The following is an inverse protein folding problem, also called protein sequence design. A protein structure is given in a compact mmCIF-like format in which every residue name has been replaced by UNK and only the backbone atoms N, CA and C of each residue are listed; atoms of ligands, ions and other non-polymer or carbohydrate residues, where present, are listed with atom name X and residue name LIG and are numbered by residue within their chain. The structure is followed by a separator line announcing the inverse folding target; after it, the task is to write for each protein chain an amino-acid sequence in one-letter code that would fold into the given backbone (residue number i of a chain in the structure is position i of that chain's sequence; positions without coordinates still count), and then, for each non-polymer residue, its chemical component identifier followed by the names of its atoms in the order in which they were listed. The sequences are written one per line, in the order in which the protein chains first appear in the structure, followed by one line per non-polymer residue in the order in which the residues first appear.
data_IF_154722581243
#
_entry.id   IF_154722581243
#
_cell.length_a   1.000
_cell.length_b   1.000
_cell.length_c   1.000
_cell.angle_alpha   90.00
_cell.angle_beta   90.00
_cell.angle_gamma   90.00
#
_symmetry.space_group_name_H-M   'P 1'
#
loop_
_entity.id
_entity.type
_entity.pdbx_description
1 polymer ?
#
# COMPACT_ATOMS: atom_id res chain seq x y z
N UNK A 1 -34.28 47.62 -33.42
CA UNK A 1 -33.70 48.57 -33.81
C UNK A 1 -32.32 48.85 -33.07
N UNK A 2 -32.04 48.24 -32.09
CA UNK A 2 -30.55 48.13 -31.59
C UNK A 2 -29.55 47.79 -33.07
N UNK A 3 -29.84 46.68 -33.56
CA UNK A 3 -28.91 45.77 -34.52
C UNK A 3 -28.73 46.59 -35.36
N UNK A 4 -29.52 47.76 -36.04
CA UNK A 4 -29.35 48.46 -36.92
C UNK A 4 -28.23 49.67 -37.15
N UNK A 5 -28.34 50.13 -35.42
CA UNK A 5 -27.66 51.53 -34.95
C UNK A 5 -25.97 50.48 -34.63
N UNK A 6 -25.69 49.09 -34.46
CA UNK A 6 -24.62 48.60 -34.17
C UNK A 6 -23.89 48.23 -35.89
N UNK A 7 -25.24 47.87 -36.79
CA UNK A 7 -24.35 48.18 -37.85
C UNK A 7 -24.00 48.95 -39.06
N UNK A 8 -24.46 50.64 -38.55
CA UNK A 8 -24.32 51.54 -39.03
C UNK A 8 -22.98 51.91 -37.98
N UNK A 9 -22.82 51.74 -36.82
CA UNK A 9 -21.79 52.34 -36.21
C UNK A 9 -20.25 51.65 -36.67
N UNK A 10 -20.16 50.30 -36.89
CA UNK A 10 -19.44 49.02 -37.69
C UNK A 10 -18.64 49.69 -38.90
N UNK A 11 -20.09 50.17 -39.48
CA UNK A 11 -19.54 50.76 -41.14
C UNK A 11 -19.02 51.94 -41.34
N UNK A 12 -19.42 53.16 -40.43
CA UNK A 12 -19.03 54.21 -40.00
C UNK A 12 -17.09 54.34 -39.54
N UNK A 13 -16.48 53.49 -39.06
CA UNK A 13 -15.76 53.78 -38.47
C UNK A 13 -14.66 51.87 -38.65
N UNK A 14 -14.72 51.56 -39.86
CA UNK A 14 -13.99 49.93 -39.90
C UNK A 14 -13.15 49.64 -38.88
N UNK A 15 -11.93 50.72 -38.92
CA UNK A 15 -10.64 50.72 -38.54
C UNK A 15 -10.48 50.23 -36.76
N UNK A 16 -11.40 51.52 -35.93
CA UNK A 16 -11.85 51.36 -35.02
C UNK A 16 -12.76 49.98 -34.33
N UNK A 17 -13.84 49.91 -35.04
CA UNK A 17 -14.16 48.49 -34.62
C UNK A 17 -13.31 47.49 -35.14
N UNK A 18 -12.74 47.31 -36.05
CA UNK A 18 -11.67 45.82 -36.28
C UNK A 18 -10.47 46.01 -35.07
N UNK A 19 -10.27 47.13 -34.97
CA UNK A 19 -9.07 47.25 -33.64
C UNK A 19 -10.02 46.47 -32.48
N UNK A 20 -11.46 46.85 -32.31
CA UNK A 20 -12.12 47.02 -30.81
C UNK A 20 -12.49 45.10 -31.22
N UNK A 21 -12.98 44.59 -32.06
CA UNK A 21 -13.82 43.00 -32.29
C UNK A 21 -11.97 42.41 -31.89
N UNK A 22 -10.88 42.80 -32.90
CA UNK A 22 -9.72 42.28 -32.57
C UNK A 22 -8.76 42.20 -30.58
N UNK A 23 -9.52 43.23 -30.63
CA UNK A 23 -8.56 43.43 -28.90
C UNK A 23 -9.50 42.80 -28.15
N UNK A 24 -10.88 42.64 -28.26
CA UNK A 24 -11.86 41.73 -27.64
C UNK A 24 -11.54 40.01 -27.85
N UNK A 25 -11.72 39.80 -28.89
CA UNK A 25 -11.77 38.63 -29.63
C UNK A 25 -10.15 38.04 -28.82
N UNK A 26 -9.11 38.59 -29.11
CA UNK A 26 -7.53 38.45 -28.39
C UNK A 26 -7.40 38.43 -26.81
N UNK A 27 -8.51 39.42 -26.09
CA UNK A 27 -8.65 39.16 -24.58
C UNK A 27 -9.39 38.40 -24.40
N UNK A 28 -10.26 37.77 -24.98
CA UNK A 28 -11.16 36.29 -24.77
C UNK A 28 -10.67 35.22 -24.79
N UNK A 29 -9.82 35.08 -25.97
CA UNK A 29 -8.76 33.76 -26.21
C UNK A 29 -7.51 33.86 -25.41
N UNK A 30 -7.13 34.81 -24.54
CA UNK A 30 -6.10 34.85 -23.57
C UNK A 30 -6.59 34.40 -22.36
N UNK A 31 -8.25 34.12 -21.91
CA UNK A 31 -8.69 34.47 -20.99
C UNK A 31 -9.26 33.01 -20.75
N UNK A 32 -9.72 32.68 -22.07
CA UNK A 32 -10.15 31.78 -22.54
C UNK A 32 -8.72 30.29 -22.12
N UNK A 33 -7.82 30.72 -22.93
CA UNK A 33 -6.45 29.90 -22.89
C UNK A 33 -5.95 29.93 -21.15
N UNK A 34 -6.00 30.95 -20.15
CA UNK A 34 -5.69 31.22 -19.11
C UNK A 34 -6.69 30.38 -18.33
N UNK A 35 -7.90 30.46 -18.78
CA UNK A 35 -8.90 29.06 -18.21
C UNK A 35 -8.46 27.94 -17.57
N UNK A 36 -8.36 27.61 -19.91
CA UNK A 36 -7.81 26.30 -20.11
C UNK A 36 -6.44 26.02 -19.07
N UNK A 37 -5.43 26.97 -19.30
CA UNK A 37 -4.26 26.07 -18.40
C UNK A 37 -4.93 26.01 -16.99
N UNK A 38 -5.12 27.47 -16.46
CA UNK A 38 -6.23 27.07 -15.07
C UNK A 38 -6.57 25.68 -14.58
N UNK A 39 -7.58 25.36 -15.70
CA UNK A 39 -8.16 24.39 -15.73
C UNK A 39 -7.52 22.83 -15.93
N UNK A 40 -6.52 23.39 -16.73
CA UNK A 40 -5.00 21.88 -16.76
C UNK A 40 -4.44 21.97 -15.60
N UNK A 41 -4.30 23.06 -15.02
CA UNK A 41 -3.43 23.00 -13.64
C UNK A 41 -4.08 22.72 -12.38
N UNK A 42 -5.40 22.86 -12.25
CA UNK A 42 -6.23 22.71 -11.38
C UNK A 42 -6.62 21.11 -11.92
N UNK A 43 -6.53 20.40 -12.65
CA UNK A 43 -6.79 19.23 -13.12
C UNK A 43 -5.24 18.35 -12.82
N UNK A 44 -4.18 19.42 -13.40
CA UNK A 44 -3.32 18.87 -12.86
C UNK A 44 -2.89 18.65 -11.30
N UNK A 45 -3.52 19.40 -10.29
CA UNK A 45 -3.42 20.17 -9.60
C UNK A 45 -4.58 19.06 -8.62
N UNK A 46 -6.01 18.42 -9.47
CA UNK A 46 -6.73 17.78 -8.51
C UNK A 46 -6.50 16.32 -8.98
N UNK A 47 -5.71 16.28 -9.67
CA UNK A 47 -4.91 14.97 -10.41
C UNK A 47 -3.68 14.58 -9.03
N UNK A 48 -4.13 14.74 -7.94
CA UNK A 48 -3.29 15.25 -6.85
C UNK A 48 -3.60 15.38 -4.78
N UNK A 49 -4.53 14.71 -5.48
CA UNK A 49 -5.63 14.48 -4.26
C UNK A 49 -5.71 13.21 -3.87
N UNK A 50 -4.56 12.67 -3.56
CA UNK A 50 -4.33 11.70 -2.97
C UNK A 50 -3.34 10.65 -2.88
N UNK A 51 -2.31 11.16 -1.60
CA UNK A 51 -1.01 10.28 -1.50
C UNK A 51 -1.36 8.82 -0.99
N UNK A 52 -1.12 7.66 -2.70
CA UNK A 52 -1.71 6.89 -2.90
C UNK A 52 -0.52 6.10 -3.59
N UNK A 53 0.90 5.45 -2.65
CA UNK A 53 1.73 5.37 -3.21
C UNK A 53 2.16 3.91 -4.02
N UNK A 54 1.78 4.11 -5.26
CA UNK A 54 2.56 2.67 -6.07
C UNK A 54 2.62 3.56 -7.31
N UNK A 55 4.40 3.93 -7.50
CA UNK A 55 4.54 2.64 -8.92
C UNK A 55 5.94 2.16 -8.51
N UNK A 56 6.13 0.79 -9.17
CA UNK A 56 7.43 0.84 -9.33
C UNK A 56 7.23 1.21 -11.08
N UNK A 57 7.94 2.22 -11.34
CA UNK A 57 7.97 3.29 -12.31
C UNK A 57 8.64 2.58 -13.27
N UNK A 58 8.19 1.92 -14.08
CA UNK A 58 9.42 1.07 -15.42
C UNK A 58 8.85 2.67 -16.16
N UNK A 59 10.14 2.85 -16.35
CA UNK A 59 10.71 4.36 -17.64
C UNK A 59 10.68 3.34 -18.25
N UNK A 60 9.63 4.02 -19.94
CA UNK A 60 10.29 3.58 -21.00
C UNK A 60 12.02 3.71 -21.18
N UNK A 61 12.75 3.22 -21.56
CA UNK A 61 13.84 3.35 -22.63
C UNK A 61 13.66 4.84 -23.12
N UNK A 62 14.49 6.04 -22.38
CA UNK A 62 14.60 7.08 -22.75
C UNK A 62 13.75 8.28 -22.05
N UNK A 63 13.10 8.39 -20.95
CA UNK A 63 13.11 8.74 -19.77
C UNK A 63 13.34 9.19 -18.54
N UNK A 64 14.28 10.49 -18.29
CA UNK A 64 15.28 11.04 -17.98
C UNK A 64 13.91 10.89 -15.63
N UNK A 65 14.94 10.49 -15.11
CA UNK A 65 14.79 10.43 -13.66
C UNK A 65 14.83 11.87 -12.93
N UNK A 66 15.28 12.69 -13.63
CA UNK A 66 15.15 14.64 -13.16
C UNK A 66 13.80 14.80 -13.39
N UNK A 67 13.03 14.32 -14.53
CA UNK A 67 11.77 14.91 -14.65
C UNK A 67 10.36 14.71 -13.54
N UNK A 68 10.87 13.36 -13.31
CA UNK A 68 9.88 13.12 -11.25
C UNK A 68 10.12 14.32 -10.62
N UNK A 69 11.75 15.01 -10.52
CA UNK A 69 11.62 16.27 -9.50
C UNK A 69 10.74 17.30 -9.28
N UNK A 70 9.66 17.53 -10.47
CA UNK A 70 9.71 18.91 -10.68
C UNK A 70 8.02 19.07 -10.18
N UNK A 71 7.60 18.57 -9.15
CA UNK A 71 6.12 18.75 -8.25
C UNK A 71 6.46 19.91 -7.31
N UNK A 72 6.12 20.98 -7.49
CA UNK A 72 6.54 22.25 -6.45
C UNK A 72 5.49 22.40 -5.24
N UNK A 73 6.10 23.00 -4.13
CA UNK A 73 5.27 23.59 -3.31
C UNK A 73 5.48 21.96 -2.49
N UNK A 74 5.08 21.00 -2.20
CA UNK A 74 5.65 19.69 -1.73
C UNK A 74 6.96 19.17 -1.86
N UNK A 75 7.64 20.10 -2.11
CA UNK A 75 9.07 19.42 -2.60
C UNK A 75 10.11 19.71 -1.15
N UNK A 76 9.57 19.88 0.14
CA UNK A 76 10.25 19.77 1.40
C UNK A 76 10.12 18.60 2.22
N UNK A 77 9.61 17.52 1.52
CA UNK A 77 9.26 16.34 2.13
C UNK A 77 9.27 15.38 0.58
N UNK A 78 10.46 14.99 -0.33
CA UNK A 78 10.39 13.43 -1.13
C UNK A 78 10.34 12.47 -0.21
N UNK A 79 9.26 11.68 -0.12
CA UNK A 79 9.71 10.41 -0.19
C UNK A 79 9.35 9.60 -1.50
N UNK A 80 9.95 8.82 -2.11
CA UNK A 80 9.91 8.23 -3.40
C UNK A 80 9.27 6.82 -2.15
N UNK A 81 7.91 6.75 -2.48
CA UNK A 81 7.27 5.46 -2.25
C UNK A 81 8.41 4.28 -2.86
N UNK A 82 8.15 3.27 -1.67
CA UNK A 82 9.16 1.65 -2.26
C UNK A 82 10.42 2.09 -1.82
N UNK A 83 11.35 3.12 -2.10
CA UNK A 83 12.59 3.45 -2.43
C UNK A 83 13.32 2.16 -1.66
N UNK A 84 12.39 2.25 -0.23
CA UNK A 84 13.23 1.29 0.91
C UNK A 84 13.38 -0.03 0.74
N UNK A 85 12.17 -0.54 -0.20
CA UNK A 85 11.89 -2.07 -0.98
C UNK A 85 12.82 -1.94 -2.13
N UNK A 86 12.63 -0.99 -2.83
CA UNK A 86 13.43 -1.21 -3.90
C UNK A 86 15.22 -0.84 -3.91
N UNK A 87 15.99 0.00 -2.73
CA UNK A 87 17.10 0.03 -2.45
C UNK A 87 17.29 -1.51 -1.78
N UNK A 88 16.62 -2.16 -0.89
CA UNK A 88 16.91 -3.14 -0.03
C UNK A 88 16.82 -4.44 -1.02
N UNK A 89 15.61 -4.63 -1.40
CA UNK A 89 15.44 -5.80 -1.69
C UNK A 89 15.96 -6.32 -3.59
N UNK A 90 16.15 -5.01 -4.30
CA UNK A 90 16.03 -4.87 -5.77
C UNK A 90 17.49 -4.75 -5.89
N UNK A 91 18.09 -3.64 -5.68
CA UNK A 91 19.33 -2.96 -5.92
C UNK A 91 20.58 -3.34 -4.84
N UNK A 92 20.29 -3.72 -3.70
CA UNK A 92 21.44 -4.23 -2.90
C UNK A 92 20.88 -5.50 -2.63
N UNK A 93 20.06 -6.23 -3.18
CA UNK A 93 19.81 -7.47 -2.87
C UNK A 93 20.84 -8.92 -3.65
N UNK A 94 20.31 -9.64 -3.38
CA UNK A 94 21.45 -10.72 -3.84
C UNK A 94 21.16 -11.10 -5.48
N UNK A 95 20.21 -11.07 -5.87
CA UNK A 95 19.66 -10.92 -7.58
C UNK A 95 20.42 -10.30 -7.90
N UNK A 96 20.76 -8.96 -8.00
CA UNK A 96 21.50 -8.42 -8.64
C UNK A 96 23.13 -7.77 -7.97
N UNK A 97 23.55 -8.95 -7.20
CA UNK A 97 24.76 -8.43 -6.78
C UNK A 97 26.13 -8.76 -7.66
N UNK A 98 25.99 -9.15 -8.65
CA UNK A 98 26.86 -9.71 -9.98
C UNK A 98 26.89 -8.64 -10.65
N UNK A 99 25.70 -7.51 -10.91
CA UNK A 99 25.68 -6.42 -12.12
C UNK A 99 25.29 -4.66 -10.85
N UNK A 100 25.12 -5.01 -10.04
CA UNK A 100 25.16 -3.68 -9.18
C UNK A 100 26.33 -4.07 -8.31
N UNK A 101 27.24 -3.31 -8.53
CA UNK A 101 28.43 -2.99 -7.48
C UNK A 101 28.18 -2.11 -6.19
N UNK A 102 27.71 -0.55 -6.16
CA UNK A 102 26.91 0.10 -5.46
C UNK A 102 25.49 0.44 -5.43
N UNK A 103 24.68 0.68 -4.97
CA UNK A 103 23.55 1.55 -4.84
C UNK A 103 23.81 2.79 -3.56
N UNK A 104 23.31 4.04 -3.70
CA UNK A 104 23.22 4.45 -2.99
C UNK A 104 21.61 5.39 -3.33
N UNK A 105 20.81 6.07 -2.09
CA UNK A 105 20.00 6.65 -1.81
C UNK A 105 20.35 8.13 -1.67
N UNK A 106 19.75 9.00 -2.72
CA UNK A 106 20.18 10.93 -2.26
C UNK A 106 19.36 11.44 -3.60
N UNK A 107 19.20 12.56 -2.19
CA UNK A 107 18.17 13.78 -2.53
C UNK A 107 18.91 15.02 -2.55
N UNK A 108 19.00 15.55 -3.75
CA UNK A 108 19.90 16.43 -4.03
C UNK A 108 18.99 17.87 -4.58
N UNK A 109 19.57 19.06 -3.96
CA UNK A 109 19.14 20.95 -4.31
C UNK A 109 18.06 20.92 -3.40
N UNK A 110 17.66 20.51 -2.31
CA UNK A 110 16.44 20.73 -1.33
C UNK A 110 16.89 22.19 -0.73
N UNK A 111 16.27 23.28 -1.30
CA UNK A 111 16.31 24.46 -0.81
C UNK A 111 16.06 24.86 0.70
N UNK A 112 16.96 25.11 1.03
CA UNK A 112 16.63 25.20 2.84
C UNK A 112 17.17 27.15 2.99
N UNK A 113 16.65 27.45 4.51
CA UNK A 113 16.96 28.73 4.80
C UNK A 113 17.77 28.47 5.74
N UNK A 114 19.27 29.18 6.03
CA UNK A 114 19.54 29.51 7.15
C UNK A 114 19.66 30.99 7.74
N UNK A 115 19.35 30.46 8.71
CA UNK A 115 19.58 32.06 10.21
C UNK A 115 20.50 32.24 11.10
N UNK A 116 21.33 32.89 10.64
CA UNK A 116 22.61 33.49 11.08
C UNK A 116 22.56 34.79 11.59
N UNK A 117 22.15 35.27 12.70
CA UNK A 117 21.56 36.25 13.58
C UNK A 117 20.41 36.79 13.10
N UNK A 118 20.85 38.27 12.56
CA UNK A 118 19.92 38.69 11.57
C UNK A 118 20.05 38.44 10.14
N UNK A 119 20.37 37.63 9.69
CA UNK A 119 20.64 37.81 8.33
C UNK A 119 20.19 36.27 7.50
N UNK A 120 19.01 36.37 6.94
CA UNK A 120 18.28 34.77 6.53
C UNK A 120 19.05 34.48 5.27
N UNK A 121 19.81 33.22 4.85
CA UNK A 121 20.69 33.16 3.79
C UNK A 121 20.05 31.75 3.03
N UNK A 122 19.52 31.97 2.00
CA UNK A 122 19.06 30.47 0.68
C UNK A 122 20.72 29.70 0.66
N UNK A 123 20.58 28.46 1.05
CA UNK A 123 21.44 27.59 0.69
C UNK A 123 20.90 26.42 -0.28
N UNK A 124 21.36 25.46 -0.82
CA UNK A 124 21.22 24.42 -1.53
C UNK A 124 21.62 23.56 -0.26
N UNK A 125 20.95 21.97 0.04
CA UNK A 125 21.51 20.89 1.09
C UNK A 125 20.85 19.64 -0.19
N UNK A 126 22.21 18.56 0.81
CA UNK A 126 21.49 17.92 -0.18
C UNK A 126 21.96 16.64 1.16
N UNK A 127 21.02 15.11 0.95
CA UNK A 127 20.76 14.47 1.45
C UNK A 127 21.70 13.12 1.22
N UNK A 128 22.42 12.61 2.29
CA UNK A 128 23.29 11.62 1.31
C UNK A 128 23.91 10.64 2.13
N UNK A 129 23.22 8.69 2.15
CA UNK A 129 24.06 8.09 2.85
C UNK A 129 25.88 8.10 2.71
N UNK A 130 26.41 8.67 3.84
CA UNK A 130 28.06 8.95 3.92
C UNK A 130 28.84 7.23 3.41
N UNK A 131 28.43 6.14 3.87
CA UNK A 131 29.35 5.28 3.23
C UNK A 131 29.21 4.87 1.51
N UNK A 132 27.70 5.35 1.32
CA UNK A 132 27.12 4.63 -0.29
C UNK A 132 27.73 5.67 -0.34
N UNK A 133 27.86 6.90 -0.88
CA UNK A 133 28.11 8.24 -1.76
C UNK A 133 29.26 7.81 -1.70
N UNK A 134 30.22 7.39 -0.91
CA UNK A 134 31.80 6.61 -0.71
C UNK A 134 32.16 5.92 -1.71
N UNK A 135 31.01 4.29 -1.53
CA UNK A 135 31.21 3.51 -2.27
C UNK A 135 30.91 3.85 -3.65
N UNK A 136 30.54 4.62 -4.22
CA UNK A 136 29.92 5.17 -5.67
C UNK A 136 31.16 6.36 -6.02
N UNK A 137 32.05 6.34 -5.29
CA UNK A 137 33.32 7.59 -5.46
C UNK A 137 32.67 8.72 -5.43
N UNK A 138 31.81 9.39 -4.86
CA UNK A 138 31.10 10.90 -5.12
C UNK A 138 30.93 11.17 -3.84
N UNK A 139 31.81 11.16 -2.79
CA UNK A 139 31.73 12.04 -1.63
C UNK A 139 32.29 13.27 -1.31
N UNK A 140 31.64 14.16 -0.56
CA UNK A 140 31.86 15.43 -0.69
C UNK A 140 32.66 15.87 -0.20
N UNK A 141 33.33 17.63 -0.84
CA UNK A 141 34.66 17.85 -0.15
C UNK A 141 34.25 18.62 1.00
N UNK A 142 34.62 18.22 2.73
CA UNK A 142 34.08 18.29 3.35
C UNK A 142 34.69 19.60 4.02
N UNK A 143 34.09 20.88 4.36
CA UNK A 143 34.89 22.01 4.94
C UNK A 143 34.50 22.13 5.85
N UNK A 144 33.48 21.77 7.02
CA UNK A 144 33.86 21.35 8.14
C UNK A 144 32.62 20.23 8.50
N UNK A 145 33.24 20.16 9.86
CA UNK A 145 32.64 18.40 10.37
C UNK A 145 33.35 17.41 10.19
N UNK A 146 31.87 16.52 10.32
CA UNK A 146 32.36 14.79 9.97
C UNK A 146 31.16 14.56 9.01
N UNK A 147 31.48 13.04 8.29
CA UNK A 147 30.02 12.88 7.24
C UNK A 147 30.04 11.71 7.31
N UNK A 148 29.15 10.74 8.42
CA UNK A 148 29.48 9.39 8.63
C UNK A 148 28.10 9.33 8.48
N UNK A 149 27.89 7.21 8.42
CA UNK A 149 26.31 6.91 8.17
C UNK A 149 26.32 6.93 10.47
N UNK A 150 24.94 7.82 10.68
CA UNK A 150 23.84 7.44 11.47
C UNK A 150 23.64 6.31 11.61
N UNK A 151 23.12 6.09 13.08
CA UNK A 151 22.24 5.56 12.95
C UNK A 151 20.72 5.03 12.48
N UNK A 152 20.27 6.32 12.03
CA UNK A 152 19.49 6.47 10.66
C UNK A 152 19.40 5.82 9.88
N UNK A 153 20.55 6.00 9.07
CA UNK A 153 21.17 5.60 7.88
C UNK A 153 21.35 4.13 7.74
N UNK A 154 21.69 3.42 9.07
CA UNK A 154 21.70 2.29 9.17
C UNK A 154 20.80 1.53 9.15
N UNK A 155 19.78 1.87 10.09
CA UNK A 155 17.96 1.43 10.16
C UNK A 155 17.40 1.32 8.58
N UNK A 156 17.93 2.55 7.80
CA UNK A 156 16.96 2.82 6.62
C UNK A 156 17.79 2.09 5.67
N UNK A 157 19.12 1.42 5.93
CA UNK A 157 19.86 0.52 4.83
C UNK A 157 19.60 -1.01 5.33
N UNK A 158 19.56 -1.27 6.37
CA UNK A 158 19.27 -2.81 6.84
C UNK A 158 18.75 -2.63 8.24
N UNK A 159 17.33 -2.07 8.47
CA UNK A 159 16.84 -2.22 9.42
C UNK A 159 16.55 -4.12 10.25
N UNK A 160 16.70 -4.17 11.24
CA UNK A 160 16.45 -5.48 12.28
C UNK A 160 15.03 -5.83 11.45
N UNK A 161 14.68 -6.84 11.54
CA UNK A 161 13.64 -7.66 10.60
C UNK A 161 12.03 -7.11 11.64
N UNK A 162 12.28 -6.95 12.94
CA UNK A 162 10.69 -6.25 13.56
C UNK A 162 10.51 -4.95 13.45
N UNK A 163 12.14 -4.20 12.83
CA UNK A 163 12.08 -2.71 12.57
C UNK A 163 11.70 -2.58 11.28
N UNK A 164 11.70 -3.43 10.21
CA UNK A 164 10.87 -3.84 9.18
C UNK A 164 9.30 -3.86 8.84
N UNK A 165 9.32 -4.78 9.75
CA UNK A 165 7.64 -5.17 9.79
C UNK A 165 6.74 -4.06 10.51
N UNK A 166 7.51 -3.36 11.46
CA UNK A 166 7.03 -2.20 12.06
C UNK A 166 6.64 -1.06 10.89
N UNK A 167 7.46 -0.54 9.60
CA UNK A 167 7.28 0.19 8.89
C UNK A 167 6.86 -0.09 7.94
N UNK A 168 6.23 -1.44 7.45
CA UNK A 168 5.36 -1.64 6.68
C UNK A 168 3.76 -2.25 7.22
N UNK A 169 3.89 -2.64 8.36
CA UNK A 169 2.53 -3.57 8.53
C UNK A 169 1.61 -2.80 10.13
N UNK A 170 1.82 -1.69 10.42
CA UNK A 170 1.57 -1.45 11.59
C UNK A 170 -0.08 -0.80 11.01
N UNK A 171 -0.72 -0.75 12.32
CA UNK A 171 -2.29 -0.07 11.95
C UNK A 171 -2.13 1.12 11.72
N UNK A 172 -3.20 1.75 10.97
CA UNK A 172 -3.48 3.58 10.24
C UNK A 172 -4.82 3.99 11.54
N UNK A 173 -4.49 4.94 11.88
CA UNK A 173 -6.06 5.93 12.28
C UNK A 173 -6.57 6.41 10.96
N UNK A 174 -7.45 6.18 10.38
CA UNK A 174 -8.26 6.87 9.23
C UNK A 174 -8.15 8.46 9.71
N UNK A 175 -8.29 9.18 8.43
CA UNK A 175 -8.33 10.36 8.33
C UNK A 175 -9.14 10.88 7.22
N UNK A 176 -10.17 12.28 7.56
CA UNK A 176 -11.06 12.73 6.56
C UNK A 176 -11.84 11.94 6.22
N UNK A 177 -12.19 11.89 5.02
CA UNK A 177 -13.58 10.77 4.67
C UNK A 177 -13.56 9.88 5.18
N UNK A 178 -12.45 8.80 5.00
CA UNK A 178 -12.30 7.34 5.16
C UNK A 178 -12.26 7.09 6.83
N UNK A 179 -12.39 8.23 7.84
CA UNK A 179 -12.62 8.37 9.52
C UNK A 179 -14.42 8.34 9.07
N UNK A 180 -15.05 8.77 8.65
CA UNK A 180 -16.29 9.46 8.98
C UNK A 180 -16.64 8.19 7.93
N UNK A 181 -16.37 7.18 7.45
CA UNK A 181 -17.06 5.61 6.34
C UNK A 181 -16.78 4.58 7.38
N UNK A 182 -18.69 4.11 7.90
CA UNK A 182 -18.88 3.28 8.32
C UNK A 182 -18.00 1.81 7.66
N UNK A 183 -17.57 1.63 6.28
CA UNK A 183 -16.67 0.64 6.20
C UNK A 183 -15.57 0.74 5.63
N UNK A 184 -14.91 1.52 6.63
CA UNK A 184 -13.61 1.42 6.77
C UNK A 184 -13.19 0.38 7.44
N UNK A 185 -12.13 -0.42 7.19
CA UNK A 185 -11.56 -1.56 7.96
C UNK A 185 -10.15 -1.83 7.56
N UNK A 186 -9.54 -1.92 8.48
CA UNK A 186 -8.08 -2.54 8.62
C UNK A 186 -7.91 -3.95 9.33
N UNK A 187 -7.20 -5.17 8.70
CA UNK A 187 -7.49 -5.82 9.09
C UNK A 187 -5.78 -6.91 9.08
N UNK A 188 -5.28 -7.22 9.82
CA UNK A 188 -3.91 -8.63 10.01
C UNK A 188 -4.66 -10.03 9.40
N UNK A 189 -5.14 -11.02 7.85
CA UNK A 189 -5.32 -12.07 7.89
C UNK A 189 -4.04 -12.77 7.43
N UNK A 190 -4.29 -14.22 8.16
CA UNK A 190 -3.58 -15.27 8.26
C UNK A 190 -4.17 -16.54 7.86
N UNK A 191 -3.41 -16.89 6.73
CA UNK A 191 -3.35 -18.55 6.15
C UNK A 191 -2.83 -19.44 6.61
N UNK A 192 -3.11 -20.62 7.36
CA UNK A 192 -2.48 -21.65 7.74
C UNK A 192 -2.47 -22.60 7.18
N UNK A 193 -1.60 -23.20 6.17
CA UNK A 193 -2.26 -24.68 5.97
C UNK A 193 -1.08 -26.16 7.00
N UNK A 194 -2.06 -26.54 7.34
CA UNK A 194 -1.52 -28.00 8.35
C UNK A 194 -0.92 -28.62 7.11
N UNK A 195 0.26 -29.41 8.76
CA UNK A 195 2.06 -30.08 7.80
C UNK A 195 1.23 -31.05 6.76
N UNK A 196 0.40 -31.54 7.12
CA UNK A 196 -0.36 -33.01 6.48
C UNK A 196 -1.43 -32.54 5.34
N UNK A 197 -1.21 -31.23 4.92
CA UNK A 197 -2.00 -30.33 3.91
C UNK A 197 -3.65 -31.22 4.39
N UNK A 198 -4.30 -31.39 5.54
CA UNK A 198 -5.41 -32.15 5.47
C UNK A 198 -6.41 -30.56 5.98
N UNK A 199 -5.90 -29.53 6.39
CA UNK A 199 -6.94 -28.34 6.73
C UNK A 199 -5.78 -26.82 6.07
N UNK A 200 -6.94 -25.71 6.28
CA UNK A 200 -6.55 -24.88 6.19
C UNK A 200 -7.08 -24.24 7.38
N UNK A 201 -6.49 -23.26 8.15
CA UNK A 201 -6.63 -22.26 9.02
C UNK A 201 -6.78 -21.02 8.60
N UNK A 202 -8.10 -20.16 8.07
CA UNK A 202 -7.64 -18.52 7.90
C UNK A 202 -8.27 -17.96 9.75
N UNK A 203 -7.53 -16.70 9.47
CA UNK A 203 -7.32 -15.96 10.85
C UNK A 203 -7.36 -14.48 10.48
N UNK A 204 -8.08 -14.15 10.79
CA UNK A 204 -8.77 -12.35 10.56
C UNK A 204 -8.97 -11.34 12.15
N UNK A 205 -7.90 -10.36 12.05
CA UNK A 205 -7.95 -9.53 13.58
C UNK A 205 -8.46 -8.19 12.29
N UNK A 206 -9.48 -8.04 12.71
CA UNK A 206 -9.99 -6.11 11.81
C UNK A 206 -10.41 -5.17 12.74
N UNK A 207 -9.96 -4.47 12.55
CA UNK A 207 -10.80 -3.17 13.10
C UNK A 207 -11.19 -2.47 12.19
N UNK A 208 -12.48 -1.74 12.18
CA UNK A 208 -13.03 -1.04 11.50
C UNK A 208 -14.57 -0.27 11.93
N UNK A 209 -15.08 0.67 11.08
CA UNK A 209 -16.25 1.46 11.69
C UNK A 209 -15.82 3.05 11.71
N UNK A 210 -16.88 3.70 12.18
CA UNK A 210 -16.70 5.06 12.03
C UNK A 210 -15.87 5.36 13.00
N UNK A 211 -14.41 6.15 12.91
CA UNK A 211 -13.81 6.83 13.58
C UNK A 211 -14.10 7.97 14.60
N UNK A 212 -14.74 8.87 13.43
CA UNK A 212 -15.17 10.27 13.71
C UNK A 212 -16.14 10.14 14.96
N UNK A 213 -17.54 9.61 14.95
CA UNK A 213 -18.40 9.18 15.30
C UNK A 213 -18.66 8.54 16.92
N UNK A 214 -17.31 7.62 16.75
CA UNK A 214 -17.09 6.30 17.89
C UNK A 214 -17.38 5.15 17.92
N UNK A 215 -18.30 5.19 16.57
CA UNK A 215 -19.11 3.94 15.82
C UNK A 215 -17.74 2.90 15.10
N UNK A 216 -16.59 2.68 16.00
CA UNK A 216 -15.98 1.72 15.35
C UNK A 216 -15.95 0.67 16.70
N UNK A 217 -14.84 -0.80 15.82
CA UNK A 217 -15.35 -1.89 16.89
C UNK A 217 -13.83 -2.72 16.39
N UNK A 218 -13.84 -3.78 17.17
CA UNK A 218 -12.92 -4.89 16.04
C UNK A 218 -14.00 -6.13 15.52
N UNK A 219 -13.23 -7.21 15.57
CA UNK A 219 -14.07 -8.37 14.96
C UNK A 219 -13.02 -9.34 14.56
N UNK A 220 -13.04 -10.70 15.18
CA UNK A 220 -12.39 -11.32 15.04
C UNK A 220 -12.72 -12.98 13.80
N UNK A 221 -12.44 -12.89 13.10
CA UNK A 221 -12.93 -14.18 12.33
C UNK A 221 -12.44 -14.98 12.27
N UNK A 222 -12.38 -16.93 12.28
CA UNK A 222 -11.31 -17.67 12.10
C UNK A 222 -12.22 -18.75 10.92
N UNK A 223 -12.18 -19.08 10.29
CA UNK A 223 -12.61 -20.29 9.25
C UNK A 223 -11.28 -21.62 9.31
N UNK A 224 -11.93 -22.77 9.79
CA UNK A 224 -11.32 -23.93 9.45
C UNK A 224 -11.71 -24.73 8.61
N UNK A 225 -11.27 -24.78 7.09
CA UNK A 225 -11.76 -25.39 6.19
C UNK A 225 -11.00 -26.73 5.86
N UNK A 226 -11.51 -28.14 5.74
CA UNK A 226 -11.10 -29.44 5.56
C UNK A 226 -10.76 -29.58 4.06
N UNK A 227 -9.78 -30.14 3.67
CA UNK A 227 -9.61 -30.94 1.79
C UNK A 227 -10.21 -31.84 1.73
N UNK A 228 -10.82 -32.20 2.67
CA UNK A 228 -11.55 -33.65 2.72
C UNK A 228 -12.85 -33.11 2.28
N UNK A 229 -13.76 -31.23 2.56
CA UNK A 229 -14.82 -30.40 2.59
C UNK A 229 -14.94 -30.60 3.82
N UNK A 230 -16.06 -29.31 4.13
CA UNK A 230 -16.71 -28.97 5.48
C UNK A 230 -16.00 -27.81 5.68
N UNK A 231 -16.50 -26.48 6.20
CA UNK A 231 -15.82 -25.48 6.85
C UNK A 231 -16.89 -25.34 8.33
N UNK A 232 -15.51 -25.06 8.89
CA UNK A 232 -16.65 -24.30 10.75
C UNK A 232 -16.04 -22.87 10.74
N UNK A 233 -16.80 -22.17 11.06
CA UNK A 233 -16.74 -20.78 11.29
C UNK A 233 -16.91 -20.71 12.96
N UNK A 234 -15.89 -19.46 12.96
CA UNK A 234 -15.68 -18.85 14.64
C UNK A 234 -15.79 -17.46 14.07
N UNK A 235 -16.37 -16.78 15.12
CA UNK A 235 -16.46 -15.33 15.28
C UNK A 235 -16.36 -14.54 16.82
N UNK A 236 -15.98 -13.30 16.71
CA UNK A 236 -16.06 -12.74 18.07
C UNK A 236 -16.27 -11.10 17.56
N UNK A 237 -16.82 -10.67 18.46
CA UNK A 237 -16.86 -9.06 18.20
C UNK A 237 -16.49 -8.37 19.17
N UNK A 238 -15.91 -6.89 19.64
CA UNK A 238 -15.45 -6.45 20.54
C UNK A 238 -16.06 -4.68 20.49
N UNK A 239 -16.10 -4.05 21.48
CA UNK A 239 -16.34 -2.66 21.37
C UNK A 239 -15.03 -1.92 21.34
N UNK A 240 -15.06 -0.43 21.16
CA UNK A 240 -13.72 -0.15 21.14
C UNK A 240 -12.39 -0.28 22.45
N UNK A 241 -13.38 -0.32 23.39
CA UNK A 241 -12.67 0.04 25.45
C UNK A 241 -11.54 -1.57 24.95
N UNK A 242 -12.30 -2.97 24.55
CA UNK A 242 -11.49 -3.91 23.82
C UNK A 242 -10.67 -3.90 22.93
N UNK A 243 -10.52 -3.26 22.44
CA UNK A 243 -9.81 -3.08 21.27
C UNK A 243 -8.61 -2.37 21.20
N UNK A 244 -7.52 -2.61 21.24
CA UNK A 244 -6.02 -1.93 20.98
C UNK A 244 -4.88 -2.08 19.31
N UNK A 245 -4.41 -1.11 19.23
CA UNK A 245 -3.78 -1.66 18.28
C UNK A 245 -2.57 -0.44 18.05
N UNK A 246 -1.51 -0.84 17.57
CA UNK A 246 -0.20 0.10 17.09
C UNK A 246 -0.22 0.71 15.76
N UNK A 247 -0.12 2.55 16.01
CA UNK A 247 0.23 2.78 14.53
C UNK A 247 1.83 2.96 14.26
N UNK A 248 2.64 2.37 15.28
CA UNK A 248 4.11 1.98 15.19
C UNK A 248 4.35 0.28 15.33
N UNK A 249 3.90 -0.28 15.37
CA UNK A 249 4.13 -1.81 15.02
C UNK A 249 2.95 -2.85 14.55
N UNK A 250 3.04 -3.75 13.64
CA UNK A 250 2.09 -4.53 13.78
C UNK A 250 1.35 -5.02 14.83
N UNK A 251 0.93 -4.54 15.96
CA UNK A 251 0.38 -5.34 17.29
C UNK A 251 -1.07 -4.75 17.55
N UNK A 252 -1.48 -6.14 17.57
CA UNK A 252 -2.98 -5.72 17.42
C UNK A 252 -4.09 -6.57 18.83
N UNK A 253 -4.64 -5.90 19.66
CA UNK A 253 -5.11 -6.82 20.84
C UNK A 253 -6.91 -6.62 20.75
N UNK A 254 -7.51 -7.74 20.68
CA UNK A 254 -8.93 -8.21 20.58
C UNK A 254 -9.81 -8.79 21.87
N UNK A 255 -9.54 -7.85 23.19
CA UNK A 255 -9.68 -9.25 24.11
C UNK A 255 -8.81 -9.10 24.75
N UNK A 256 -9.17 -10.77 24.77
CA UNK A 256 -7.60 -11.84 25.02
C UNK A 256 -6.79 -12.20 24.05
N UNK A 257 -7.20 -11.73 22.66
CA UNK A 257 -6.75 -12.28 21.11
C UNK A 257 -5.27 -11.10 20.83
N UNK A 258 -4.42 -11.40 20.61
CA UNK A 258 -3.77 -10.44 20.43
C UNK A 258 -2.83 -11.26 19.24
N UNK A 259 -1.91 -10.41 17.90
CA UNK A 259 -1.01 -10.23 17.17
C UNK A 259 0.19 -9.45 18.11
N UNK A 260 1.56 -10.38 17.95
CA UNK A 260 2.51 -9.43 18.62
C UNK A 260 3.39 -9.73 17.83
N UNK A 261 4.75 -8.77 17.44
CA UNK A 261 5.67 -9.24 16.40
C UNK A 261 6.94 -9.00 17.62
N UNK A 262 7.85 -10.04 17.63
CA UNK A 262 8.91 -10.53 18.50
C UNK A 262 10.39 -9.37 18.01
N UNK A 263 11.47 -9.20 18.91
CA UNK A 263 12.36 -8.73 18.20
C UNK A 263 12.73 -9.04 17.18
N UNK A 264 13.08 -11.03 17.17
CA UNK A 264 13.46 -11.43 16.21
C UNK A 264 12.65 -11.36 14.42
N UNK A 265 11.44 -10.34 14.91
CA UNK A 265 10.73 -10.81 13.50
C UNK A 265 9.27 -11.76 12.70
N UNK A 266 9.50 -12.78 14.24
CA UNK A 266 8.55 -13.89 14.62
C UNK A 266 7.09 -12.77 15.00
N UNK A 267 5.74 -13.06 14.47
CA UNK A 267 4.38 -12.75 14.75
C UNK A 267 4.55 -13.82 16.11
N UNK A 268 4.03 -13.44 17.00
CA UNK A 268 3.39 -14.22 18.02
C UNK A 268 1.76 -13.55 18.18
N UNK A 269 1.24 -15.25 17.52
CA UNK A 269 -0.36 -15.07 17.25
C UNK A 269 -1.28 -15.76 17.79
N UNK A 270 -2.17 -15.17 19.33
CA UNK A 270 -2.88 -15.72 20.03
C UNK A 270 -4.30 -16.08 19.84
N UNK A 271 -5.31 -16.45 19.89
CA UNK A 271 -6.52 -15.89 20.12
C UNK A 271 -7.27 -17.31 20.70
N UNK A 272 -8.52 -16.76 21.30
CA UNK A 272 -9.73 -17.70 21.00
C UNK A 272 -11.15 -16.95 20.72
N UNK A 273 -11.85 -17.56 19.83
CA UNK A 273 -13.25 -17.37 18.96
C UNK A 273 -14.05 -18.38 19.39
N UNK A 274 -15.05 -17.85 20.08
CA UNK A 274 -15.96 -18.94 19.94
C UNK A 274 -16.62 -19.04 18.94
N UNK A 275 -17.49 -20.63 17.91
CA UNK A 275 -18.28 -20.72 17.08
C UNK A 275 -19.13 -19.91 16.81
N UNK A 276 -19.12 -19.76 15.66
CA UNK A 276 -20.47 -18.60 14.97
C UNK A 276 -21.60 -19.29 15.02
N UNK A 277 -22.05 -20.21 15.14
CA UNK A 277 -23.37 -21.01 15.35
C UNK A 277 -23.63 -21.00 16.56
N UNK A 278 -23.01 -20.70 17.68
CA UNK A 278 -23.32 -20.68 19.14
C UNK A 278 -22.99 -22.06 20.13
N UNK A 279 -22.68 -22.76 18.90
CA UNK A 279 -22.48 -24.19 19.41
C UNK A 279 -21.77 -24.45 21.32
N UNK A 280 -21.39 -23.41 21.78
CA UNK A 280 -20.80 -23.31 22.86
C UNK A 280 -18.91 -23.91 22.49
N UNK A 281 -18.98 -24.02 21.41
CA UNK A 281 -17.70 -24.84 21.32
C UNK A 281 -16.42 -23.16 20.96
N UNK A 282 -15.31 -23.00 20.99
CA UNK A 282 -14.26 -22.13 20.98
C UNK A 282 -12.64 -22.75 20.29
N UNK A 283 -12.51 -22.34 19.27
CA UNK A 283 -11.14 -22.13 18.58
C UNK A 283 -10.10 -21.70 19.42
N UNK A 284 -9.03 -22.49 20.47
CA UNK A 284 -7.80 -21.79 20.47
C UNK A 284 -6.29 -21.92 19.79
N UNK A 285 -5.86 -20.91 19.65
CA UNK A 285 -5.12 -20.66 18.50
C UNK A 285 -3.74 -20.69 19.51
N UNK A 286 -2.41 -20.74 19.28
CA UNK A 286 -1.08 -20.26 20.06
C UNK A 286 -0.60 -20.63 18.85
N UNK A 287 0.37 -19.70 18.11
CA UNK A 287 1.11 -19.68 16.89
C UNK A 287 2.35 -18.58 16.68
N UNK A 288 3.51 -19.16 16.51
CA UNK A 288 4.85 -18.55 16.05
C UNK A 288 5.13 -18.37 14.72
N UNK A 289 4.70 -17.53 14.07
CA UNK A 289 4.82 -17.44 12.40
C UNK A 289 6.21 -16.83 12.15
N UNK A 290 7.40 -17.90 11.86
CA UNK A 290 8.42 -17.13 11.03
C UNK A 290 8.58 -16.70 9.63
N UNK A 291 8.79 -15.39 9.10
CA UNK A 291 8.43 -15.22 7.84
C UNK A 291 9.89 -15.50 7.36
N UNK A 292 9.71 -15.89 5.74
CA UNK A 292 11.00 -16.30 4.82
C UNK A 292 11.68 -15.46 4.84
N UNK A 293 13.13 -15.59 4.85
CA UNK A 293 13.61 -13.93 4.01
C UNK A 293 13.26 -13.39 2.99
N UNK A 294 13.36 -12.40 2.87
CA UNK A 294 12.73 -11.82 1.74
C UNK A 294 11.44 -12.26 0.95
N UNK A 295 10.51 -12.89 1.58
CA UNK A 295 9.34 -13.38 1.11
C UNK A 295 7.97 -12.39 1.83
N UNK A 296 8.39 -11.78 1.19
CA UNK A 296 7.59 -10.15 1.80
C UNK A 296 7.75 -8.84 0.44
N UNK A 297 5.91 -8.54 0.38
CA UNK A 297 6.00 -6.74 -0.39
C UNK A 297 5.84 -5.92 0.13
N UNK A 298 6.22 -4.80 -0.18
CA UNK A 298 6.04 -3.25 0.23
C UNK A 298 4.65 -3.34 0.89
N UNK A 299 4.21 -1.94 1.19
CA UNK A 299 2.85 -1.61 1.56
C UNK A 299 2.97 -0.81 0.04
N UNK A 300 1.26 -0.93 -0.30
CA UNK A 300 1.00 -0.53 -2.25
C UNK A 300 -0.19 0.34 -2.03
N UNK A 301 -0.68 1.10 -2.49
CA UNK A 301 -2.16 1.57 -2.68
C UNK A 301 -2.35 0.46 -4.23
N UNK A 302 -3.63 -0.16 -3.54
CA UNK A 302 -4.03 -0.68 -5.16
C UNK A 302 -5.53 -0.52 -5.44
N UNK A 303 -5.81 1.03 -5.26
CA UNK A 303 -6.68 1.90 -6.05
C UNK A 303 -6.42 3.58 -6.31
N UNK A 304 -4.78 3.79 -6.70
CA UNK A 304 -4.33 5.23 -6.26
C UNK A 304 -5.64 6.14 -7.68
N UNK A 305 -5.47 7.17 -6.44
CA UNK A 305 -6.46 8.25 -7.17
C UNK A 305 -8.08 7.85 -7.29
N UNK A 306 -8.71 6.81 -7.02
CA UNK A 306 -9.92 6.66 -6.69
C UNK A 306 -10.58 6.33 -5.36
N UNK A 307 -10.10 5.55 -4.56
CA UNK A 307 -10.56 5.81 -2.99
C UNK A 307 -9.30 5.06 -2.14
N UNK A 308 -9.06 5.36 -1.02
CA UNK A 308 -7.69 5.12 0.36
C UNK A 308 -8.17 3.74 0.26
N UNK A 309 -7.20 2.43 -0.02
CA UNK A 309 -6.97 1.09 -0.33
C UNK A 309 -5.71 0.70 -0.19
N UNK A 310 -5.28 0.48 0.74
CA UNK A 310 -3.85 -0.66 0.91
C UNK A 310 -3.74 -1.62 1.10
N UNK A 311 -2.59 -1.84 0.91
CA UNK A 311 -2.11 -3.78 0.80
C UNK A 311 -1.10 -3.61 1.20
N UNK A 312 -0.86 -4.88 1.61
CA UNK A 312 0.79 -5.04 2.24
C UNK A 312 1.29 -6.43 2.51
N UNK A 313 1.67 -7.59 2.17
CA UNK A 313 2.25 -8.57 2.21
C UNK A 313 3.47 -8.71 3.26
N UNK A 314 3.75 -9.05 4.35
CA UNK A 314 4.69 -9.29 5.04
C UNK A 314 5.54 -10.44 5.18
N UNK A 315 4.40 -11.34 4.97
CA UNK A 315 5.01 -12.82 5.00
C UNK A 315 4.18 -13.57 4.15
N UNK A 316 4.47 -13.32 2.44
CA UNK A 316 4.74 -14.08 1.14
C UNK A 316 4.40 -15.64 1.52
N UNK A 317 5.72 -16.05 2.47
CA UNK A 317 5.51 -17.32 2.67
C UNK A 317 6.22 -17.37 4.27
N UNK A 318 6.22 -18.39 5.29
CA UNK A 318 6.55 -18.82 6.29
C UNK A 318 6.36 -19.74 7.25
N UNK A 319 6.79 -20.42 7.97
CA UNK A 319 6.83 -21.96 8.99
C UNK A 319 5.91 -21.24 10.39
N UNK A 320 4.95 -22.67 10.68
CA UNK A 320 4.87 -21.99 11.52
C UNK A 320 4.85 -22.76 12.98
N UNK A 321 4.84 -22.70 13.89
CA UNK A 321 5.48 -23.90 15.09
C UNK A 321 4.05 -23.22 16.31
N UNK A 322 3.09 -24.52 17.02
CA UNK A 322 2.19 -24.24 17.80
C UNK A 322 1.68 -24.76 17.91
N UNK A 323 0.43 -24.73 18.02
CA UNK A 323 -1.00 -25.12 18.12
C UNK A 323 -2.41 -24.97 18.16
N UNK A 324 -3.70 -25.48 17.26
CA UNK A 324 -4.86 -25.56 17.26
C UNK A 324 -5.45 -26.34 17.88
N UNK A 325 -6.69 -26.00 18.55
CA UNK A 325 -7.74 -26.25 19.05
C UNK A 325 -9.57 -26.00 19.52
N UNK A 326 -9.90 -26.83 18.96
CA UNK A 326 -11.49 -26.85 18.82
C UNK A 326 -11.90 -27.79 19.89
N UNK A 327 -12.52 -26.93 20.73
CA UNK A 327 -13.14 -27.95 21.97
C UNK A 327 -11.92 -28.50 22.80
N UNK A 328 -12.09 -29.78 22.55
CA UNK A 328 -10.81 -30.50 23.25
C UNK A 328 -9.79 -31.76 22.64
N UNK A 329 -10.15 -31.48 20.96
CA UNK A 329 -9.49 -31.84 20.19
C UNK A 329 -8.08 -30.77 19.74
N UNK A 330 -6.88 -31.04 19.93
CA UNK A 330 -6.02 -30.32 19.65
C UNK A 330 -5.27 -30.64 18.46
N UNK A 331 -4.57 -30.06 17.28
CA UNK A 331 -3.63 -30.09 16.22
C UNK A 331 -2.30 -29.59 16.98
N UNK A 332 -0.83 -30.12 16.24
CA UNK A 332 0.46 -29.81 16.31
C UNK A 332 0.31 -29.19 14.97
N UNK A 333 1.10 -27.45 15.26
CA UNK A 333 0.88 -27.05 14.07
C UNK A 333 2.54 -26.73 13.72
N UNK A 334 3.63 -27.47 14.09
CA UNK A 334 4.79 -27.82 13.86
C UNK A 334 5.33 -27.73 12.23
N UNK A 335 6.20 -26.93 11.93
CA UNK A 335 6.24 -27.54 10.45
C UNK A 335 4.88 -26.83 9.26
N UNK A 336 3.80 -26.16 10.18
CA UNK A 336 2.66 -25.78 9.24
C UNK A 336 3.43 -24.64 8.53
N UNK A 337 3.10 -24.18 6.90
CA UNK A 337 2.84 -22.89 6.18
C UNK A 337 2.39 -22.04 6.15
N UNK A 338 2.46 -20.72 6.13
CA UNK A 338 1.63 -19.93 6.37
C UNK A 338 1.89 -18.41 5.21
N UNK A 339 0.85 -17.75 5.04
CA UNK A 339 0.75 -16.56 4.54
C UNK A 339 0.28 -15.28 5.69
N UNK A 340 0.82 -14.16 5.33
CA UNK A 340 0.59 -13.12 6.60
C UNK A 340 0.25 -11.57 4.99
N UNK A 341 -1.09 -11.02 5.48
CA UNK A 341 -1.23 -9.97 4.80
C UNK A 341 -1.72 -9.23 5.75
N UNK A 342 -2.23 -7.62 4.87
CA UNK A 342 -2.76 -6.72 5.99
C UNK A 342 -3.21 -5.60 5.04
N UNK A 343 -4.41 -5.72 4.93
CA UNK A 343 -5.17 -4.35 4.05
C UNK A 343 -5.89 -3.42 4.75
N UNK A 344 -6.04 -2.34 4.54
CA UNK A 344 -6.70 -1.21 4.97
C UNK A 344 -7.23 -0.38 3.79
N UNK A 345 -8.35 0.05 4.35
CA UNK A 345 -9.35 1.17 3.20
C UNK A 345 -10.53 1.08 3.57
N UNK A 346 -11.26 2.32 2.57
CA UNK A 346 -12.73 1.68 2.63
C UNK A 346 -13.02 0.67 1.68
N UNK A 347 -13.92 -0.09 2.01
CA UNK A 347 -14.64 -1.14 1.45
C UNK A 347 -16.14 -1.17 0.55
N UNK A 348 -16.76 -0.02 0.65
CA UNK A 348 -18.18 0.27 0.04
C UNK A 348 -18.08 0.13 -1.19
N UNK A 349 -18.74 -0.95 -1.67
CA UNK A 349 -19.22 -1.33 -3.29
C UNK A 349 -17.64 -1.89 -3.82
N UNK A 350 -16.63 -2.22 -2.80
CA UNK A 350 -15.58 -2.86 -3.47
C UNK A 350 -15.54 -4.24 -3.32
N UNK A 351 -15.12 -5.15 -4.67
CA UNK A 351 -14.98 -6.54 -5.02
C UNK A 351 -13.28 -6.76 -5.41
N UNK A 352 -12.67 -8.18 -5.26
CA UNK A 352 -11.73 -7.95 -5.42
C UNK A 352 -11.26 -9.68 -5.64
N UNK A 353 -10.14 -9.87 -5.95
CA UNK A 353 -9.49 -10.94 -6.66
C UNK A 353 -8.70 -11.51 -5.61
N UNK A 354 -8.04 -12.17 -5.19
CA UNK A 354 -6.54 -12.16 -4.65
C UNK A 354 -6.54 -14.33 -4.34
N UNK A 355 -4.83 -14.47 -4.57
CA UNK A 355 -4.46 -15.31 -4.18
C UNK A 355 -3.09 -15.73 -4.17
N UNK A 356 -2.78 -16.71 -3.54
CA UNK A 356 -1.15 -16.65 -3.50
C UNK A 356 -0.86 -18.72 -3.44
N UNK A 357 -0.16 -18.65 -4.93
CA UNK A 357 0.23 -19.97 -5.09
C UNK A 357 2.05 -20.20 -4.48
N UNK A 358 2.61 -21.49 -4.33
CA UNK A 358 4.21 -21.87 -3.94
C UNK A 358 4.25 -23.06 -4.96
N UNK A 359 5.38 -23.28 -5.69
CA UNK A 359 6.29 -24.09 -6.97
C UNK A 359 6.95 -23.86 -6.02
N UNK A 360 8.22 -24.98 -5.59
CA UNK A 360 8.91 -24.93 -5.07
C UNK A 360 9.28 -23.88 -4.24
N UNK A 361 10.31 -22.84 -5.15
CA UNK A 361 10.71 -22.20 -3.84
C UNK A 361 10.45 -20.74 -4.72
N UNK A 362 9.68 -20.70 -5.75
CA UNK A 362 8.88 -19.58 -6.36
C UNK A 362 7.26 -19.29 -5.35
N UNK A 363 7.36 -18.11 -5.26
CA UNK A 363 6.02 -17.82 -5.12
C UNK A 363 5.29 -16.69 -5.49
N UNK A 364 4.08 -17.17 -6.18
CA UNK A 364 3.18 -16.19 -6.75
C UNK A 364 1.81 -15.72 -6.09
N UNK A 365 1.86 -14.17 -5.96
CA UNK A 365 1.09 -13.47 -5.40
C UNK A 365 0.32 -12.84 -6.99
N UNK A 366 -1.11 -12.91 -6.74
CA UNK A 366 -1.60 -11.90 -7.58
C UNK A 366 -2.53 -11.26 -6.96
N UNK A 367 -2.90 -9.88 -7.33
CA UNK A 367 -4.78 -9.59 -6.91
C UNK A 367 -5.32 -8.63 -7.74
N UNK A 368 -6.36 -7.97 -7.09
CA UNK A 368 -6.78 -6.40 -7.51
C UNK A 368 -8.10 -6.25 -6.95
N UNK A 369 -8.16 -5.13 -6.69
CA UNK A 369 -9.60 -4.26 -6.05
C UNK A 369 -10.16 -3.16 -7.57
N UNK A 370 -11.61 -3.63 -7.55
CA UNK A 370 -12.76 -2.82 -8.41
C UNK A 370 -13.47 -2.35 -7.70
N UNK A 371 -14.17 -0.78 -7.48
CA UNK A 371 -15.04 -0.70 -7.56
C UNK A 371 -16.76 -0.22 -8.14
N UNK A 372 -17.29 -0.67 -7.77
CA UNK A 372 -19.01 -0.44 -8.59
C UNK A 372 -19.37 1.06 -8.32
N UNK A 373 -19.16 1.65 -9.54
CA UNK A 373 -20.01 3.09 -9.71
C UNK A 373 -21.61 3.11 -9.31
N UNK A 374 -21.85 3.80 -9.03
CA UNK A 374 -23.38 4.38 -8.42
C UNK A 374 -24.53 4.34 -9.54
N UNK A 375 -23.96 4.61 -10.65
CA UNK A 375 -24.65 5.14 -11.86
C UNK A 375 -24.44 5.32 -13.01
N UNK A 376 -23.24 3.96 -13.76
CA UNK A 376 -23.22 4.47 -15.23
C UNK A 376 -23.26 2.96 -15.80
N UNK A 377 -24.49 2.02 -15.92
CA UNK A 377 -24.25 0.96 -16.72
C UNK A 377 -23.66 1.68 -18.18
N UNK A 378 -23.60 2.20 -18.83
CA UNK A 378 -22.67 2.14 -19.95
C UNK A 378 -21.04 2.94 -19.96
N UNK A 379 -20.58 2.71 -18.58
CA UNK A 379 -19.45 3.08 -18.73
C UNK A 379 -18.68 1.54 -18.08
N UNK A 380 -18.00 1.22 -19.81
CA UNK A 380 -16.95 0.20 -19.26
C UNK A 380 -16.70 -0.08 -18.04
N UNK A 381 -16.49 -1.17 -16.88
CA UNK A 381 -15.86 -0.91 -16.01
C UNK A 381 -14.15 -0.86 -16.06
N UNK A 382 -14.16 0.40 -15.09
CA UNK A 382 -12.51 0.82 -15.06
C UNK A 382 -11.65 -0.17 -15.03
N UNK A 383 -10.54 -0.93 -15.58
CA UNK A 383 -9.98 -1.28 -15.92
C UNK A 383 -9.12 -1.92 -14.47
N UNK A 384 -9.67 -3.31 -14.18
CA UNK A 384 -9.13 -3.57 -12.43
C UNK A 384 -8.04 -3.28 -12.29
N UNK A 385 -7.35 -2.66 -11.39
CA UNK A 385 -6.03 -2.53 -11.03
C UNK A 385 -5.47 -3.73 -10.32
N UNK A 386 -5.17 -4.83 -11.72
CA UNK A 386 -4.43 -5.98 -11.29
C UNK A 386 -2.96 -6.12 -11.59
N UNK A 387 -2.91 -6.94 -10.22
CA UNK A 387 -1.16 -7.09 -10.11
C UNK A 387 -0.76 -8.71 -10.05
N UNK A 388 0.35 -8.99 -10.32
CA UNK A 388 1.20 -10.00 -10.29
C UNK A 388 2.70 -9.98 -9.56
N UNK A 389 2.95 -10.67 -8.53
CA UNK A 389 4.24 -10.15 -7.98
C UNK A 389 5.06 -12.28 -8.02
N UNK A 390 5.93 -12.11 -8.53
CA UNK A 390 6.95 -13.46 -8.40
C UNK A 390 8.41 -13.29 -7.49
N UNK A 391 8.18 -14.00 -6.51
CA UNK A 391 9.01 -14.34 -5.72
C UNK A 391 9.87 -15.61 -5.59
N UNK A 392 10.60 -15.24 -5.22
CA UNK A 392 12.05 -16.59 -5.05
C UNK A 392 12.80 -16.57 -3.91
N UNK A 393 13.82 -17.51 -3.63
CA UNK A 393 14.41 -17.13 -2.50
C UNK A 393 15.75 -15.83 -2.52
N UNK A 394 15.84 -15.44 -3.92
CA UNK A 394 16.89 -14.36 -4.01
C UNK A 394 15.32 -12.99 -3.69
N UNK A 395 14.65 -13.44 -3.07
CA UNK A 395 13.66 -11.83 -3.01
C UNK A 395 12.75 -11.55 -4.58
N UNK A 396 12.45 -10.55 -4.73
CA UNK A 396 11.78 -9.97 -5.90
C UNK A 396 12.22 -10.56 -7.43
N UNK A 397 11.27 -11.18 -8.08
CA UNK A 397 11.69 -11.88 -9.05
C UNK A 397 11.20 -11.31 -10.23
N UNK A 398 10.38 -10.83 -10.17
CA UNK A 398 9.11 -10.11 -11.54
C UNK A 398 8.32 -9.43 -10.38
N UNK A 399 7.62 -8.32 -11.52
CA UNK A 399 6.30 -7.85 -11.30
C UNK A 399 5.60 -8.03 -12.79
N UNK A 400 4.65 -8.60 -12.84
CA UNK A 400 3.23 -8.84 -14.02
C UNK A 400 2.82 -8.19 -14.10
N UNK A 401 2.43 -7.35 -15.60
CA UNK A 401 0.67 -6.74 -15.87
C UNK A 401 -0.09 -8.50 -16.08
N UNK A 402 -1.54 -8.00 -15.27
CA UNK A 402 -2.40 -9.16 -15.79
C UNK A 402 -3.53 -8.48 -16.09
N UNK A 403 -3.69 -9.39 -17.36
CA UNK A 403 -4.71 -8.74 -18.24
C UNK A 403 -6.50 -9.70 -17.95
N UNK A 404 -6.57 -10.65 -17.91
CA UNK A 404 -7.12 -11.80 -17.38
C UNK A 404 -7.14 -12.80 -16.10
N UNK A 405 -8.24 -12.83 -15.36
CA UNK A 405 -8.01 -14.01 -13.96
C UNK A 405 -8.71 -14.78 -14.60
N UNK A 406 -9.04 -15.93 -14.55
CA UNK A 406 -10.20 -17.05 -15.29
C UNK A 406 -10.40 -17.81 -14.41
N UNK A 407 -10.99 -18.27 -13.65
CA UNK A 407 -11.18 -19.49 -12.49
C UNK A 407 -11.73 -20.72 -13.31
N UNK A 408 -11.41 -21.98 -13.23
CA UNK A 408 -11.72 -22.89 -14.40
C UNK A 408 -11.70 -23.29 -12.74
N UNK A 409 -13.33 -24.14 -12.34
CA UNK A 409 -13.26 -25.32 -11.25
C UNK A 409 -13.84 -26.66 -12.12
N UNK A 410 -13.12 -27.40 -11.94
CA UNK A 410 -13.40 -29.23 -12.53
C UNK A 410 -15.00 -29.08 -11.80
N UNK A 411 -15.92 -29.69 -12.51
CA UNK A 411 -17.17 -29.63 -12.31
C UNK A 411 -17.53 -30.61 -11.31
N UNK A 412 -16.28 -31.19 -10.28
CA UNK A 412 -17.00 -32.45 -8.78
C UNK A 412 -16.22 -31.56 -7.81
N UNK A 413 -15.44 -29.99 -8.22
CA UNK A 413 -15.26 -29.30 -6.81
C UNK A 413 -16.63 -28.43 -6.80
N UNK A 414 -17.55 -28.18 -7.72
CA UNK A 414 -18.50 -27.36 -7.66
C UNK A 414 -19.75 -27.70 -7.02
N UNK A 415 -19.94 -29.16 -7.16
CA UNK A 415 -21.13 -29.78 -6.77
C UNK A 415 -20.79 -30.02 -5.26
N UNK A 416 -19.66 -29.91 -4.35
CA UNK A 416 -18.91 -30.21 -3.30
C UNK A 416 -18.85 -29.27 -2.28
N UNK A 417 -19.19 -27.50 -2.45
CA UNK A 417 -19.26 -26.21 -2.50
C UNK A 417 -20.24 -26.15 -2.24
N UNK A 418 -21.04 -25.77 -3.20
CA UNK A 418 -22.64 -25.35 -3.50
C UNK A 418 -23.44 -26.31 -3.82
N UNK A 419 -23.15 -27.67 -3.81
CA UNK A 419 -24.31 -28.68 -3.80
C UNK A 419 -25.25 -28.53 -2.49
#
# INVERSE_FOLDING_TARGET
MIGRLVWQSLAQRPGRSLLLLLGYGLGVGVTVALLSIGDALVEQSRDRDLLGGGDLVVVPAGIDLETLKTGGVSSLYFTIDQARYLYREVLSGPRLSDRVRAAAPWIDDALLYLDVGDTTIAVAARGQIPSRSAALGVSPVLVAGAWEDSESDARWMLPSDSVRLAEIDAFHVPTGDAASDSTWAEWHYFNVLAPDESYWLYLTFLVGGRFDSGEWGGQLLANLVRREGGERRFEGRFEPRDVQFSTERPDVGLGSSAVQVRPDGTYSVRTRVPAADGGGDSLVVSLLLRPEPRGYLPPVDVSPGDFTSGYVVPVLRGSVAGSLCVARVCSDLEGASAYHDHNWGVWRQVTWDWGVAHAGDLSILYGGVQRAEPSDETRPAQAANRFLFAVDSLGLRGVLPVQSIDYEWPDDVLDAVYG
#
